data_IF_291772604153
#
_entry.id   IF_291772604153
#
_cell.length_a   1.000
_cell.length_b   1.000
_cell.length_c   1.000
_cell.angle_alpha   90.00
_cell.angle_beta   90.00
_cell.angle_gamma   90.00
#
_symmetry.space_group_name_H-M   'P 1'
#
loop_
_entity.id
_entity.type
_entity.pdbx_description
1 polymer ?
#
# COMPACT_ATOMS: atom_id res chain seq x y z
N UNK A 1 -9.14 5.24 11.50
CA UNK A 1 -9.65 5.06 10.18
C UNK A 1 -10.72 5.64 10.23
N UNK A 2 -11.87 5.88 8.99
CA UNK A 2 -13.24 5.72 8.67
C UNK A 2 -13.43 4.57 8.36
N UNK A 3 -14.59 4.20 8.83
CA UNK A 3 -15.71 2.96 8.23
C UNK A 3 -15.28 3.09 7.19
N UNK A 4 -15.98 1.87 6.76
CA UNK A 4 -16.37 1.79 5.31
C UNK A 4 -17.38 2.81 4.62
N UNK A 5 -18.52 2.52 5.44
CA UNK A 5 -19.65 3.81 5.19
C UNK A 5 -18.75 5.01 5.27
N UNK A 6 -18.48 5.52 5.99
CA UNK A 6 -17.76 7.07 6.11
C UNK A 6 -16.72 7.52 4.79
N UNK A 7 -15.97 6.14 4.78
CA UNK A 7 -15.09 6.58 3.33
C UNK A 7 -15.54 6.86 2.32
N UNK A 8 -16.67 5.78 1.79
CA UNK A 8 -17.49 5.67 0.47
C UNK A 8 -18.45 6.57 0.36
N UNK A 9 -19.02 7.38 1.24
CA UNK A 9 -19.83 8.62 1.45
C UNK A 9 -18.83 9.73 1.17
N UNK A 10 -17.56 10.04 1.50
CA UNK A 10 -16.26 11.29 0.73
C UNK A 10 -15.77 10.82 0.01
N UNK A 11 -16.50 11.33 -1.34
CA UNK A 11 -15.29 11.16 -2.53
C UNK A 11 -14.02 11.83 -2.75
N UNK A 12 -13.71 13.30 -2.14
CA UNK A 12 -12.27 13.39 -1.77
C UNK A 12 -11.84 12.25 -1.25
N UNK A 13 -11.74 12.10 0.40
CA UNK A 13 -11.28 10.72 0.71
C UNK A 13 -11.19 9.48 -0.31
N UNK A 14 -11.91 9.39 -0.94
CA UNK A 14 -11.86 7.96 -1.70
C UNK A 14 -10.76 8.21 -3.00
N UNK A 15 -10.86 9.23 -3.26
CA UNK A 15 -9.87 9.76 -4.14
C UNK A 15 -8.29 9.35 -3.70
N UNK A 16 -8.20 10.01 -2.33
CA UNK A 16 -6.95 10.43 -1.87
C UNK A 16 -6.41 8.89 -1.60
N UNK A 17 -7.41 8.05 -0.88
CA UNK A 17 -7.01 6.62 -0.68
C UNK A 17 -6.38 6.03 -1.87
N UNK A 18 -7.67 5.75 -2.93
CA UNK A 18 -6.99 5.47 -4.08
C UNK A 18 -5.43 5.86 -4.46
N UNK A 19 -5.81 6.96 -4.64
CA UNK A 19 -4.12 7.39 -5.10
C UNK A 19 -3.02 7.02 -4.16
N UNK A 20 -3.18 7.13 -2.74
CA UNK A 20 -2.20 6.95 -1.93
C UNK A 20 -1.72 5.43 -2.10
N UNK A 21 -2.66 4.28 -2.36
CA UNK A 21 -2.21 3.22 -2.68
C UNK A 21 -1.77 2.62 -3.99
N UNK A 22 -2.07 3.37 -5.03
CA UNK A 22 -1.65 3.34 -6.56
C UNK A 22 0.03 3.62 -6.22
N UNK A 23 0.29 4.71 -5.46
CA UNK A 23 1.57 5.52 -5.29
C UNK A 23 2.54 4.54 -4.74
N UNK A 24 1.81 3.58 -3.75
CA UNK A 24 3.06 2.72 -2.25
C UNK A 24 2.85 1.35 -3.58
N UNK A 25 1.93 1.05 -4.17
CA UNK A 25 2.10 -0.32 -5.01
C UNK A 25 3.22 0.46 -6.27
N UNK A 26 3.68 1.11 -7.00
CA UNK A 26 4.40 1.73 -7.77
C UNK A 26 5.66 2.15 -7.05
N UNK A 27 5.72 2.73 -5.79
CA UNK A 27 7.12 2.47 -5.24
C UNK A 27 7.71 1.16 -5.06
N UNK A 28 7.11 0.53 -4.66
CA UNK A 28 7.37 -1.00 -4.33
C UNK A 28 8.00 -2.17 -6.10
N UNK A 29 7.07 -1.42 -6.42
CA UNK A 29 7.71 -1.99 -8.15
C UNK A 29 9.46 -1.65 -8.35
N UNK A 30 9.43 -0.29 -8.13
CA UNK A 30 10.94 0.58 -8.04
C UNK A 30 12.13 -0.50 -6.70
N UNK A 31 11.48 -1.27 -5.67
CA UNK A 31 12.18 -1.54 -4.25
C UNK A 31 13.24 -2.50 -5.52
N UNK A 32 14.44 -2.93 -5.53
CA UNK A 32 15.21 -3.95 -5.70
C UNK A 32 14.74 -5.15 -5.10
N UNK A 33 15.54 -6.00 -5.78
CA UNK A 33 14.60 -7.53 -5.59
C UNK A 33 15.34 -7.99 -4.34
N UNK A 34 16.52 -7.66 -4.28
CA UNK A 34 17.35 -8.06 -2.94
C UNK A 34 16.72 -7.43 -1.68
N UNK A 35 16.22 -6.40 -1.74
CA UNK A 35 15.39 -5.73 -0.48
C UNK A 35 14.05 -6.26 -0.18
N UNK A 36 13.04 -6.94 -1.45
CA UNK A 36 12.12 -7.62 -1.34
C UNK A 36 12.26 -8.83 -0.70
N UNK A 37 13.39 -9.51 -1.16
CA UNK A 37 13.51 -10.82 -0.78
C UNK A 37 14.40 -11.10 0.71
N UNK A 38 14.63 -10.56 1.64
CA UNK A 38 15.14 -9.55 2.66
C UNK A 38 13.95 -9.69 3.71
N UNK A 39 12.74 -9.04 3.11
CA UNK A 39 11.45 -9.32 4.04
C UNK A 39 10.60 -9.77 3.45
N UNK A 40 10.37 -11.75 3.47
CA UNK A 40 9.30 -12.31 3.00
C UNK A 40 8.17 -12.30 3.37
N UNK A 41 8.19 -11.48 4.36
CA UNK A 41 6.30 -11.61 5.24
C UNK A 41 5.40 -10.66 4.88
N UNK A 42 6.23 -9.66 4.02
CA UNK A 42 5.11 -8.52 3.56
C UNK A 42 5.59 -8.97 1.97
N UNK A 43 3.89 -9.30 1.20
CA UNK A 43 3.55 -9.76 0.53
C UNK A 43 3.41 -8.94 -0.88
N UNK A 44 5.24 -8.75 -1.30
CA UNK A 44 5.47 -7.21 -2.25
C UNK A 44 4.87 -7.53 -3.29
N UNK A 45 4.36 -8.51 -4.13
CA UNK A 45 4.19 -8.75 -5.66
C UNK A 45 3.22 -8.45 -5.26
N UNK A 46 2.03 -8.99 -4.48
CA UNK A 46 0.28 -8.08 -3.83
C UNK A 46 0.52 -7.07 -4.25
N UNK A 47 1.06 -6.05 -3.33
CA UNK A 47 1.34 -4.54 -3.24
C UNK A 47 2.13 -3.74 -4.74
N UNK A 48 2.88 -4.56 -5.82
CA UNK A 48 2.86 -4.11 -6.46
C UNK A 48 1.80 -4.03 -7.74
N UNK A 49 1.05 -4.69 -7.48
CA UNK A 49 -0.08 -5.10 -8.50
C UNK A 49 -1.44 -4.86 -8.08
N UNK A 50 -1.35 -3.84 -6.98
CA UNK A 50 -2.49 -3.02 -6.24
C UNK A 50 -3.10 -1.76 -7.19
N UNK A 51 -2.11 -1.12 -7.96
CA UNK A 51 -2.37 -0.48 -9.08
C UNK A 51 -3.16 -1.05 -10.07
N UNK A 52 -2.97 -2.19 -10.66
CA UNK A 52 -3.60 -2.74 -11.74
C UNK A 52 -5.22 -3.21 -11.31
N UNK A 53 -5.36 -3.58 -10.43
CA UNK A 53 -6.91 -4.13 -9.42
C UNK A 53 -7.94 -2.97 -9.29
N UNK A 54 -6.82 -1.77 -8.96
CA UNK A 54 -7.78 -0.42 -8.86
C UNK A 54 -8.11 0.27 -10.16
N UNK A 55 -7.45 0.22 -11.22
CA UNK A 55 -7.83 0.80 -12.36
C UNK A 55 -8.84 -0.16 -13.41
N UNK A 56 -9.28 -1.26 -13.28
CA UNK A 56 -9.33 -1.87 -14.27
C UNK A 56 -11.28 -2.30 -13.15
N UNK A 57 -11.29 -1.91 -12.40
CA UNK A 57 -12.58 -2.16 -11.76
C UNK A 57 -13.28 -0.60 -10.85
N UNK A 58 -12.85 0.42 -11.86
CA UNK A 58 -13.07 2.00 -11.53
C UNK A 58 -14.53 2.21 -11.37
N UNK A 59 -15.35 1.34 -12.04
CA UNK A 59 -16.88 1.43 -12.11
C UNK A 59 -17.39 0.78 -10.80
N UNK A 60 -17.63 -0.64 -10.48
CA UNK A 60 -17.63 -1.56 -9.43
C UNK A 60 -16.37 -1.87 -8.13
N UNK A 61 -15.69 -0.61 -7.73
CA UNK A 61 -14.67 -0.40 -7.09
C UNK A 61 -14.93 -0.92 -5.71
N UNK A 62 -14.36 -2.44 -5.35
CA UNK A 62 -14.30 -3.05 -4.18
C UNK A 62 -13.65 -2.37 -3.11
N UNK A 63 -14.31 -1.07 -2.70
CA UNK A 63 -13.89 -0.08 -1.54
C UNK A 63 -13.94 -1.07 -0.30
N UNK A 64 -14.81 -1.85 -0.31
CA UNK A 64 -14.56 -3.28 0.97
C UNK A 64 -13.12 -3.14 0.36
N UNK A 65 -12.69 -4.19 -0.45
CA UNK A 65 -11.26 -4.56 -0.51
C UNK A 65 -10.04 -3.32 -0.16
N UNK A 66 -10.25 -2.40 -0.61
CA UNK A 66 -9.72 -1.37 0.00
C UNK A 66 -9.29 -0.57 1.25
N UNK A 67 -10.69 -0.79 1.63
CA UNK A 67 -10.53 -0.83 2.89
C UNK A 67 -9.77 -1.84 4.06
N UNK A 68 -10.49 -3.15 3.59
CA UNK A 68 -9.66 -4.40 4.11
C UNK A 68 -7.87 -3.72 4.38
N UNK A 69 -7.58 -3.59 3.14
CA UNK A 69 -5.77 -3.43 2.76
C UNK A 69 -5.52 -2.55 3.56
N UNK A 70 -6.25 -1.22 3.59
CA UNK A 70 -5.70 -0.41 4.82
C UNK A 70 -5.67 -0.67 6.01
N UNK A 71 -6.97 -1.93 6.59
CA UNK A 71 -7.18 -1.98 8.18
C UNK A 71 -6.03 -3.46 8.41
N UNK A 72 -5.22 -3.94 7.29
CA UNK A 72 -4.91 -5.00 7.55
C UNK A 72 -3.47 -4.97 7.19
N UNK A 73 -2.84 -4.27 6.09
CA UNK A 73 -1.77 -4.53 5.66
C UNK A 73 -0.51 -2.89 5.41
N UNK A 74 -1.49 -1.77 5.99
CA UNK A 74 -0.76 -0.69 6.15
C UNK A 74 0.28 -0.77 7.43
N UNK A 75 -0.20 -1.30 8.19
CA UNK A 75 0.80 -1.06 9.49
C UNK A 75 1.78 -2.07 9.15
N UNK A 76 1.64 -3.48 9.37
CA UNK A 76 2.57 -4.55 8.82
C UNK A 76 3.95 -4.28 8.01
N UNK A 77 3.64 -3.08 6.96
CA UNK A 77 3.94 -2.63 5.57
C UNK A 77 5.01 -1.25 6.14
N UNK A 78 4.24 -0.61 7.54
CA UNK A 78 5.30 0.43 7.84
C UNK A 78 6.01 0.16 8.74
N UNK A 79 5.75 -0.09 9.29
CA UNK A 79 6.41 -1.29 10.36
C UNK A 79 7.87 -1.98 9.74
N UNK A 80 7.41 -2.78 8.96
CA UNK A 80 8.92 -3.47 7.72
C UNK A 80 9.66 -2.04 7.20
N UNK A 81 8.84 -0.88 6.07
CA UNK A 81 9.87 -0.35 6.21
C UNK A 81 10.73 0.87 6.88
N UNK A 82 10.07 0.59 8.04
CA UNK A 82 11.03 1.47 9.19
C UNK A 82 11.79 0.78 9.90
N UNK A 83 12.03 -0.64 9.91
CA UNK A 83 13.32 -1.53 10.02
C UNK A 83 13.98 -1.73 9.18
N UNK A 84 13.92 -1.29 7.62
CA UNK A 84 14.41 -1.58 6.44
C UNK A 84 15.27 0.13 6.82
N UNK A 85 14.46 0.98 6.62
CA UNK A 85 15.50 2.17 7.22
C UNK A 85 16.57 2.30 8.07
N UNK A 86 16.40 1.54 9.32
CA UNK A 86 17.36 1.48 10.39
C UNK A 86 17.98 0.93 9.65
N UNK A 87 18.18 -0.18 9.04
CA UNK A 87 19.27 -1.69 8.50
C UNK A 87 19.80 -0.92 7.54
N UNK A 88 19.30 0.08 6.75
CA UNK A 88 20.31 0.86 5.83
C UNK A 88 21.49 1.50 6.57
N UNK A 89 22.67 1.28 5.37
CA UNK A 89 24.06 1.60 6.12
C UNK A 89 23.91 3.40 6.05
N UNK A 90 24.11 4.06 7.32
CA UNK A 90 23.72 5.41 7.21
C UNK A 90 24.10 6.43 6.04
N UNK A 91 22.83 6.25 5.10
CA UNK A 91 22.78 7.79 4.43
C UNK A 91 21.79 8.61 4.69
N UNK A 92 22.05 9.40 5.84
CA UNK A 92 21.39 10.32 6.22
C UNK A 92 21.93 10.73 8.06
N UNK A 93 23.33 11.53 7.55
CA UNK A 93 23.77 12.38 8.90
C UNK A 93 24.04 13.38 7.84
#
# INVERSE_FOLDING_TARGET
MPDLAALVADEVMCRAVVKSVEIIGEATKNLPVEWREAYPEIPWRNIARMRDKLTHHYFDTDFEFVWLVMQTQINPLDETVARMLQELPGTLN
#
